data_IF_797630318889
#
_entry.id   IF_797630318889
#
_cell.length_a   1.000
_cell.length_b   1.000
_cell.length_c   1.000
_cell.angle_alpha   90.00
_cell.angle_beta   90.00
_cell.angle_gamma   90.00
#
_symmetry.space_group_name_H-M   'P 1'
#
loop_
_entity.id
_entity.type
_entity.pdbx_description
1 polymer ?
2 non-polymer ?
3 non-polymer ?
4 water ?
#
# COMPACT_ATOMS: atom_id res chain seq x y z
N UNK A 3 -6.67 50.88 -2.32
CA UNK A 3 -7.02 49.50 -1.96
C UNK A 3 -7.12 48.54 -3.15
N UNK A 4 -6.66 48.98 -4.31
CA UNK A 4 -6.78 48.15 -5.51
C UNK A 4 -5.90 46.90 -5.42
N UNK A 5 -4.66 47.03 -4.90
CA UNK A 5 -3.77 45.88 -4.82
C UNK A 5 -4.39 44.73 -4.02
N UNK A 6 -5.17 45.04 -2.98
CA UNK A 6 -5.82 43.96 -2.24
C UNK A 6 -6.98 43.37 -3.04
N UNK A 7 -7.72 44.20 -3.77
CA UNK A 7 -8.89 43.69 -4.49
C UNK A 7 -8.55 42.64 -5.53
N UNK A 8 -7.29 42.56 -5.95
CA UNK A 8 -6.88 41.71 -7.06
C UNK A 8 -6.25 40.40 -6.60
N UNK A 9 -6.20 40.13 -5.30
CA UNK A 9 -5.69 38.87 -4.79
C UNK A 9 -6.77 37.81 -5.02
N UNK A 10 -6.48 36.70 -5.68
CA UNK A 10 -7.52 35.69 -5.92
C UNK A 10 -7.87 34.96 -4.63
N UNK A 11 -9.00 34.24 -4.68
CA UNK A 11 -9.53 33.55 -3.51
C UNK A 11 -9.43 32.05 -3.69
N UNK A 12 -8.95 31.36 -2.67
CA UNK A 12 -8.79 29.93 -2.68
C UNK A 12 -9.80 29.25 -1.76
N UNK A 13 -10.25 28.07 -2.19
CA UNK A 13 -11.29 27.34 -1.49
C UNK A 13 -10.72 26.07 -0.91
N UNK A 14 -11.11 25.79 0.33
CA UNK A 14 -10.88 24.50 0.95
C UNK A 14 -12.17 23.67 0.92
N UNK A 15 -12.05 22.39 1.30
CA UNK A 15 -13.19 21.48 1.34
C UNK A 15 -14.40 22.09 2.05
N UNK A 16 -14.18 22.75 3.19
CA UNK A 16 -15.32 23.25 3.93
C UNK A 16 -16.02 24.43 3.26
N UNK A 17 -15.49 24.97 2.17
CA UNK A 17 -16.19 26.04 1.47
C UNK A 17 -17.28 25.54 0.53
N UNK A 18 -17.28 24.26 0.17
CA UNK A 18 -18.15 23.79 -0.90
C UNK A 18 -18.95 22.56 -0.48
N UNK A 19 -20.05 22.34 -1.19
CA UNK A 19 -20.82 21.11 -1.10
C UNK A 19 -20.99 20.55 -2.51
N UNK A 20 -21.07 19.23 -2.61
CA UNK A 20 -21.37 18.62 -3.89
C UNK A 20 -22.84 18.85 -4.22
N UNK A 21 -23.11 19.39 -5.40
CA UNK A 21 -24.50 19.65 -5.80
C UNK A 21 -25.14 18.35 -6.23
N UNK A 22 -26.33 18.00 -5.70
CA UNK A 22 -26.99 16.76 -6.13
C UNK A 22 -27.38 16.82 -7.59
N UNK A 23 -26.99 15.78 -8.33
CA UNK A 23 -27.23 15.64 -9.76
C UNK A 23 -28.29 14.58 -10.00
N UNK A 24 -28.76 14.52 -11.24
CA UNK A 24 -29.58 13.40 -11.65
C UNK A 24 -28.79 12.09 -11.52
N UNK A 25 -29.35 11.12 -10.81
CA UNK A 25 -28.69 9.84 -10.57
C UNK A 25 -29.55 8.72 -11.16
N UNK A 26 -28.96 7.94 -12.06
CA UNK A 26 -29.56 6.72 -12.56
C UNK A 26 -29.15 5.50 -11.74
N UNK A 27 -28.44 5.69 -10.64
CA UNK A 27 -27.91 4.56 -9.87
C UNK A 27 -29.07 3.85 -9.18
N UNK A 28 -29.21 2.54 -9.44
CA UNK A 28 -30.32 1.75 -8.93
C UNK A 28 -29.88 0.70 -7.90
N UNK A 29 -28.64 0.78 -7.41
CA UNK A 29 -28.10 -0.17 -6.44
C UNK A 29 -26.77 0.35 -5.95
N UNK A 30 -26.55 0.31 -4.63
CA UNK A 30 -25.29 0.80 -4.07
C UNK A 30 -24.09 0.09 -4.66
N UNK A 31 -24.25 -1.17 -5.07
CA UNK A 31 -23.15 -1.99 -5.56
C UNK A 31 -22.78 -1.71 -6.99
N UNK A 32 -23.58 -0.90 -7.71
CA UNK A 32 -23.20 -0.51 -9.06
C UNK A 32 -22.07 0.52 -9.10
N UNK A 33 -21.71 1.12 -7.97
CA UNK A 33 -20.71 2.19 -7.94
C UNK A 33 -19.34 1.55 -7.82
N UNK A 34 -18.52 1.71 -8.86
CA UNK A 34 -17.16 1.18 -8.87
C UNK A 34 -16.18 2.27 -8.42
N UNK A 35 -15.28 1.94 -7.48
CA UNK A 35 -14.32 2.88 -6.96
C UNK A 35 -12.88 2.60 -7.37
N UNK A 36 -12.64 1.77 -8.37
CA UNK A 36 -11.24 1.55 -8.73
C UNK A 36 -10.69 2.81 -9.41
N UNK A 37 -9.39 3.02 -9.26
CA UNK A 37 -8.74 4.27 -9.64
C UNK A 37 -7.26 3.99 -9.89
N UNK A 38 -6.52 5.02 -10.25
CA UNK A 38 -5.08 4.91 -10.43
C UNK A 38 -4.34 5.70 -9.35
N UNK A 39 -3.28 5.09 -8.84
CA UNK A 39 -2.36 5.76 -7.92
C UNK A 39 -1.29 6.52 -8.68
N UNK A 40 -0.78 5.91 -9.75
CA UNK A 40 0.22 6.50 -10.62
C UNK A 40 -0.04 5.89 -12.00
N UNK A 41 0.77 6.28 -12.99
CA UNK A 41 0.46 5.89 -14.37
C UNK A 41 0.28 4.39 -14.50
N UNK A 42 0.99 3.60 -13.70
CA UNK A 42 1.01 2.15 -13.88
C UNK A 42 0.54 1.38 -12.65
N UNK A 43 -0.21 1.99 -11.73
CA UNK A 43 -0.67 1.29 -10.53
C UNK A 43 -2.14 1.59 -10.33
N UNK A 44 -2.99 0.57 -10.43
CA UNK A 44 -4.40 0.68 -10.16
C UNK A 44 -4.67 0.24 -8.72
N UNK A 45 -5.78 0.72 -8.16
CA UNK A 45 -6.21 0.46 -6.80
C UNK A 45 -7.70 0.26 -6.81
N UNK A 46 -8.20 -0.63 -5.96
CA UNK A 46 -9.64 -0.89 -5.92
C UNK A 46 -10.40 0.21 -5.20
N UNK A 47 -9.75 0.86 -4.26
CA UNK A 47 -10.33 1.95 -3.49
C UNK A 47 -9.30 3.07 -3.48
N UNK A 48 -9.71 4.33 -3.51
CA UNK A 48 -8.72 5.41 -3.68
C UNK A 48 -8.16 5.92 -2.36
N UNK A 49 -7.76 5.04 -1.45
CA UNK A 49 -7.30 5.46 -0.12
C UNK A 49 -5.82 5.12 0.02
N UNK A 50 -5.03 6.10 0.41
CA UNK A 50 -3.60 5.95 0.64
C UNK A 50 -3.31 6.37 2.07
N UNK A 51 -2.62 5.52 2.82
CA UNK A 51 -2.22 5.87 4.17
C UNK A 51 -0.97 6.75 4.12
N UNK A 52 -1.01 7.88 4.79
CA UNK A 52 0.03 8.87 4.65
C UNK A 52 1.36 8.36 5.18
N UNK A 53 2.44 8.78 4.50
CA UNK A 53 3.81 8.43 4.90
C UNK A 53 4.26 9.28 6.09
N UNK A 54 3.54 9.12 7.19
CA UNK A 54 3.83 9.78 8.46
C UNK A 54 4.25 8.73 9.48
N UNK A 55 5.27 9.06 10.29
CA UNK A 55 5.73 8.13 11.31
C UNK A 55 4.69 7.87 12.39
N UNK A 56 3.58 8.59 12.36
CA UNK A 56 2.45 8.29 13.22
C UNK A 56 1.36 7.49 12.50
N UNK A 57 1.55 7.15 11.24
CA UNK A 57 0.46 6.52 10.51
C UNK A 57 0.90 5.20 9.89
N UNK A 58 1.90 5.24 9.01
CA UNK A 58 2.12 4.11 8.10
C UNK A 58 3.47 3.45 8.33
N UNK A 59 3.42 2.32 9.04
CA UNK A 59 4.52 1.38 9.03
C UNK A 59 3.96 0.03 8.59
N UNK A 60 4.66 -1.07 8.91
CA UNK A 60 4.29 -2.38 8.36
C UNK A 60 2.80 -2.68 8.53
N UNK A 61 2.30 -2.60 9.75
CA UNK A 61 0.92 -3.03 9.99
C UNK A 61 -0.06 -2.18 9.21
N UNK A 62 0.18 -0.88 9.13
CA UNK A 62 -0.73 -0.01 8.38
C UNK A 62 -0.68 -0.33 6.89
N UNK A 63 0.52 -0.57 6.38
CA UNK A 63 0.67 -0.84 4.95
C UNK A 63 0.01 -2.15 4.57
N UNK A 64 0.09 -3.14 5.47
CA UNK A 64 -0.58 -4.41 5.22
C UNK A 64 -2.09 -4.22 5.16
N UNK A 65 -2.65 -3.52 6.15
CA UNK A 65 -4.10 -3.38 6.24
C UNK A 65 -4.65 -2.60 5.04
N UNK A 66 -3.98 -1.52 4.65
CA UNK A 66 -4.44 -0.73 3.52
C UNK A 66 -4.49 -1.58 2.26
N UNK A 67 -3.41 -2.31 1.96
CA UNK A 67 -3.40 -3.17 0.79
C UNK A 67 -4.54 -4.17 0.81
N UNK A 68 -4.79 -4.78 1.98
CA UNK A 68 -5.86 -5.76 2.08
C UNK A 68 -7.21 -5.12 1.83
N UNK A 69 -7.38 -3.86 2.22
CA UNK A 69 -8.62 -3.17 1.88
C UNK A 69 -8.70 -2.81 0.40
N UNK A 70 -7.61 -2.91 -0.35
CA UNK A 70 -7.60 -2.51 -1.74
C UNK A 70 -6.97 -1.16 -1.99
N UNK A 71 -6.49 -0.50 -0.95
CA UNK A 71 -5.73 0.73 -1.05
C UNK A 71 -4.25 0.43 -1.04
N UNK A 72 -3.49 1.31 -0.41
CA UNK A 72 -2.05 1.15 -0.30
C UNK A 72 -1.56 2.09 0.79
N UNK A 73 -0.41 1.77 1.37
CA UNK A 73 0.27 2.64 2.29
C UNK A 73 1.65 3.00 1.76
N UNK A 74 2.11 4.20 2.10
CA UNK A 74 3.45 4.63 1.74
C UNK A 74 4.28 4.59 3.02
N UNK A 75 5.32 3.77 3.04
CA UNK A 75 6.18 3.71 4.21
C UNK A 75 6.97 5.01 4.36
N UNK A 76 6.95 5.58 5.58
CA UNK A 76 7.64 6.84 5.79
C UNK A 76 9.15 6.63 5.87
N UNK A 77 9.87 7.73 5.66
CA UNK A 77 11.32 7.70 5.54
C UNK A 77 12.01 8.26 6.77
N UNK A 78 11.31 8.42 7.87
CA UNK A 78 11.92 8.97 9.06
C UNK A 78 12.39 7.83 9.90
N UNK A 79 13.46 7.26 9.44
CA UNK A 79 14.08 6.07 10.00
C UNK A 79 15.28 5.76 9.12
N UNK A 80 16.06 4.76 9.52
CA UNK A 80 17.24 4.40 8.74
C UNK A 80 16.82 3.61 7.50
N UNK A 81 17.64 3.72 6.45
CA UNK A 81 17.41 2.90 5.27
C UNK A 81 17.14 1.45 5.65
N UNK A 82 18.02 0.87 6.50
CA UNK A 82 17.82 -0.49 6.96
C UNK A 82 16.45 -0.67 7.60
N UNK A 83 16.04 0.28 8.46
CA UNK A 83 14.72 0.14 9.09
C UNK A 83 13.61 0.20 8.05
N UNK A 84 13.70 1.13 7.10
CA UNK A 84 12.62 1.29 6.14
C UNK A 84 12.52 0.08 5.22
N UNK A 85 13.65 -0.46 4.79
CA UNK A 85 13.63 -1.73 4.05
C UNK A 85 13.10 -2.89 4.89
N UNK A 86 13.34 -2.87 6.20
CA UNK A 86 12.89 -3.96 7.05
C UNK A 86 11.37 -4.00 7.11
N UNK A 87 10.73 -2.84 7.29
CA UNK A 87 9.28 -2.76 7.21
C UNK A 87 8.79 -3.24 5.85
N UNK A 88 9.45 -2.78 4.79
CA UNK A 88 9.05 -3.22 3.45
C UNK A 88 9.09 -4.74 3.35
N UNK A 89 10.21 -5.35 3.71
CA UNK A 89 10.34 -6.80 3.60
C UNK A 89 9.22 -7.51 4.36
N UNK A 90 8.85 -6.98 5.54
CA UNK A 90 7.80 -7.61 6.34
C UNK A 90 6.46 -7.53 5.65
N UNK A 91 6.11 -6.36 5.12
CA UNK A 91 4.85 -6.23 4.36
C UNK A 91 4.80 -7.26 3.25
N UNK A 92 5.90 -7.39 2.49
CA UNK A 92 5.94 -8.34 1.40
C UNK A 92 5.84 -9.78 1.92
N UNK A 93 6.26 -10.00 3.16
CA UNK A 93 6.21 -11.31 3.77
C UNK A 93 4.82 -11.66 4.28
N UNK A 94 3.88 -10.72 4.25
CA UNK A 94 2.61 -10.92 4.94
C UNK A 94 1.79 -12.01 4.27
N UNK A 95 1.71 -11.99 2.94
CA UNK A 95 1.11 -13.07 2.19
C UNK A 95 1.80 -13.18 0.83
N UNK A 96 1.59 -14.31 0.17
CA UNK A 96 2.16 -14.51 -1.16
C UNK A 96 1.45 -15.70 -1.79
N UNK A 97 1.77 -15.98 -3.04
CA UNK A 97 1.36 -17.27 -3.61
C UNK A 97 2.48 -18.28 -3.40
N UNK A 98 3.60 -18.11 -4.08
CA UNK A 98 4.79 -18.90 -3.81
C UNK A 98 5.65 -18.16 -2.80
N UNK A 99 5.81 -18.74 -1.62
CA UNK A 99 6.70 -18.16 -0.62
C UNK A 99 8.12 -18.47 -1.05
N UNK A 100 8.88 -17.45 -1.38
CA UNK A 100 10.30 -17.63 -1.61
C UNK A 100 11.00 -17.82 -0.27
N UNK A 101 12.02 -18.68 -0.25
CA UNK A 101 12.85 -18.89 0.93
C UNK A 101 12.01 -19.15 2.18
N UNK A 102 11.20 -20.21 2.21
CA UNK A 102 10.36 -20.45 3.39
C UNK A 102 11.20 -20.86 4.59
N UNK A 103 10.71 -20.50 5.77
CA UNK A 103 11.47 -20.78 7.00
C UNK A 103 11.65 -22.29 7.18
N UNK A 104 12.88 -22.69 7.52
CA UNK A 104 13.25 -24.08 7.67
C UNK A 104 13.71 -24.34 9.12
N UNK A 105 14.01 -25.60 9.41
CA UNK A 105 14.55 -26.00 10.71
C UNK A 105 15.19 -27.36 10.53
N UNK A 106 16.05 -27.73 11.46
CA UNK A 106 16.76 -28.98 11.25
C UNK A 106 16.24 -30.07 12.17
N UNK A 107 16.32 -31.34 11.75
CA UNK A 107 15.60 -32.40 12.48
C UNK A 107 16.07 -32.62 13.91
N UNK A 108 17.33 -32.31 14.23
CA UNK A 108 17.83 -32.47 15.59
C UNK A 108 17.71 -31.20 16.42
N UNK A 109 16.91 -30.24 16.02
CA UNK A 109 16.64 -29.10 16.89
C UNK A 109 15.47 -29.44 17.83
N UNK A 110 15.27 -28.59 18.83
CA UNK A 110 14.33 -28.91 19.90
C UNK A 110 12.96 -28.28 19.64
N UNK A 111 11.98 -28.74 20.40
CA UNK A 111 10.67 -28.10 20.35
C UNK A 111 10.77 -26.63 20.74
N UNK A 112 11.67 -26.28 21.68
CA UNK A 112 11.82 -24.88 22.05
C UNK A 112 12.31 -24.05 20.87
N UNK A 113 13.29 -24.57 20.13
CA UNK A 113 13.78 -23.88 18.95
C UNK A 113 12.72 -23.82 17.86
N UNK A 114 11.83 -24.81 17.79
CA UNK A 114 10.74 -24.76 16.83
C UNK A 114 9.80 -23.60 17.13
N UNK A 115 9.36 -23.48 18.39
CA UNK A 115 8.50 -22.36 18.76
C UNK A 115 9.15 -21.03 18.35
N UNK A 116 10.44 -20.89 18.60
CA UNK A 116 11.13 -19.66 18.23
C UNK A 116 11.12 -19.44 16.73
N UNK A 117 11.32 -20.52 15.97
CA UNK A 117 11.21 -20.41 14.53
C UNK A 117 9.83 -20.01 14.08
N UNK A 118 8.79 -20.58 14.70
CA UNK A 118 7.43 -20.28 14.30
C UNK A 118 7.05 -18.84 14.62
N UNK A 119 7.63 -18.26 15.67
CA UNK A 119 7.41 -16.84 15.98
C UNK A 119 8.56 -16.01 15.43
N UNK A 120 8.87 -16.22 14.16
CA UNK A 120 9.86 -15.41 13.47
C UNK A 120 9.40 -13.96 13.44
N UNK A 121 10.35 -13.04 13.62
CA UNK A 121 10.01 -11.63 13.57
C UNK A 121 9.99 -11.08 12.15
N UNK A 122 10.32 -11.91 11.16
CA UNK A 122 10.24 -11.48 9.77
C UNK A 122 8.83 -11.30 9.24
N UNK A 123 7.84 -11.76 9.99
CA UNK A 123 6.45 -11.57 9.61
C UNK A 123 5.69 -11.26 10.88
N UNK A 124 4.84 -10.24 10.84
CA UNK A 124 3.99 -9.98 11.98
C UNK A 124 3.08 -11.18 12.19
N UNK A 125 3.17 -11.78 13.38
CA UNK A 125 2.44 -12.99 13.68
C UNK A 125 3.23 -14.25 13.48
N UNK A 126 4.47 -14.15 12.98
CA UNK A 126 5.23 -15.35 12.71
C UNK A 126 4.72 -16.04 11.46
N UNK A 127 5.09 -17.32 11.34
CA UNK A 127 4.76 -18.13 10.18
C UNK A 127 4.00 -19.38 10.66
N UNK A 128 3.27 -19.99 9.72
CA UNK A 128 2.39 -21.09 10.05
C UNK A 128 3.03 -22.45 10.11
N UNK A 129 4.23 -22.62 9.57
CA UNK A 129 4.87 -23.91 9.70
C UNK A 129 6.35 -23.72 9.49
N UNK A 130 7.12 -24.72 9.86
CA UNK A 130 8.54 -24.77 9.55
C UNK A 130 8.77 -26.03 8.73
N UNK A 131 9.57 -25.88 7.67
CA UNK A 131 9.92 -27.03 6.86
C UNK A 131 11.22 -27.62 7.39
N UNK A 132 11.19 -28.91 7.70
CA UNK A 132 12.34 -29.61 8.25
C UNK A 132 13.17 -30.12 7.08
N UNK A 133 14.40 -29.62 6.97
CA UNK A 133 15.29 -29.99 5.88
C UNK A 133 16.57 -30.52 6.47
N UNK A 134 17.40 -31.14 5.62
CA UNK A 134 18.59 -31.83 6.11
C UNK A 134 19.66 -30.86 6.57
N UNK A 135 19.88 -29.76 5.84
CA UNK A 135 20.85 -28.77 6.26
C UNK A 135 20.55 -27.47 5.54
N UNK A 136 21.12 -26.37 6.05
CA UNK A 136 20.89 -25.07 5.44
C UNK A 136 21.47 -25.01 4.03
N UNK A 137 22.58 -25.72 3.78
CA UNK A 137 23.21 -25.71 2.47
C UNK A 137 22.29 -26.32 1.41
N UNK A 138 21.84 -27.57 1.63
CA UNK A 138 21.15 -28.33 0.60
C UNK A 138 19.63 -28.19 0.63
N UNK A 139 19.05 -28.05 1.83
CA UNK A 139 17.61 -27.89 2.01
C UNK A 139 16.83 -29.06 1.41
N UNK A 140 17.28 -30.29 1.64
CA UNK A 140 16.49 -31.44 1.27
C UNK A 140 15.34 -31.61 2.27
N UNK A 141 14.11 -31.64 1.75
CA UNK A 141 12.93 -31.61 2.59
C UNK A 141 12.70 -32.96 3.29
N UNK A 142 12.75 -32.98 4.61
CA UNK A 142 12.47 -34.21 5.36
C UNK A 142 11.09 -34.24 6.02
N UNK A 143 10.46 -33.09 6.24
CA UNK A 143 9.18 -33.07 6.90
C UNK A 143 8.80 -31.66 7.30
N UNK A 144 7.71 -31.58 8.05
CA UNK A 144 7.06 -30.31 8.34
C UNK A 144 6.62 -30.31 9.80
N UNK A 145 6.65 -29.14 10.41
CA UNK A 145 6.30 -29.00 11.81
C UNK A 145 5.48 -27.73 12.00
N UNK A 146 4.35 -27.86 12.69
CA UNK A 146 3.46 -26.74 12.97
C UNK A 146 3.24 -26.63 14.47
N UNK A 147 2.62 -25.52 14.89
CA UNK A 147 2.27 -25.35 16.30
C UNK A 147 1.48 -26.56 16.80
N UNK A 148 0.57 -27.07 15.98
CA UNK A 148 -0.21 -28.24 16.38
C UNK A 148 0.70 -29.40 16.77
N UNK A 149 1.84 -29.55 16.08
CA UNK A 149 2.74 -30.67 16.37
C UNK A 149 3.49 -30.50 17.69
N UNK A 150 3.47 -29.32 18.30
CA UNK A 150 4.24 -29.07 19.51
C UNK A 150 3.38 -29.04 20.77
N UNK A 151 2.05 -29.02 20.66
CA UNK A 151 1.21 -28.69 21.81
C UNK A 151 1.36 -29.68 22.99
N UNK A 152 1.95 -30.86 22.79
CA UNK A 152 2.11 -31.81 23.89
C UNK A 152 3.57 -32.20 24.08
N UNK A 153 4.50 -31.43 23.55
CA UNK A 153 5.90 -31.77 23.59
C UNK A 153 6.59 -31.06 24.75
N UNK A 154 7.65 -31.69 25.26
CA UNK A 154 8.50 -31.04 26.24
C UNK A 154 9.54 -30.20 25.51
N UNK A 155 9.94 -29.07 26.13
CA UNK A 155 10.77 -28.08 25.49
C UNK A 155 12.02 -28.66 24.83
N UNK A 156 12.43 -29.88 25.17
CA UNK A 156 13.68 -30.45 24.70
C UNK A 156 13.48 -31.58 23.70
N UNK A 157 12.26 -31.81 23.22
CA UNK A 157 12.03 -32.92 22.31
C UNK A 157 12.50 -32.59 20.91
N UNK A 158 13.00 -33.57 20.20
CA UNK A 158 13.50 -33.32 18.87
C UNK A 158 12.46 -33.01 17.86
N UNK A 159 12.76 -32.07 16.97
CA UNK A 159 11.88 -31.75 15.87
C UNK A 159 11.55 -33.00 15.07
N UNK A 160 12.55 -33.87 14.90
CA UNK A 160 12.37 -35.11 14.14
C UNK A 160 11.36 -36.04 14.79
N UNK A 161 11.29 -36.06 16.13
CA UNK A 161 10.31 -36.86 16.83
C UNK A 161 8.88 -36.39 16.59
N UNK A 162 8.72 -35.12 16.24
CA UNK A 162 7.41 -34.49 16.25
C UNK A 162 6.87 -34.19 14.87
N UNK A 163 7.73 -34.07 13.87
CA UNK A 163 7.32 -33.56 12.57
C UNK A 163 6.51 -34.60 11.80
N UNK A 164 5.67 -34.11 10.88
CA UNK A 164 5.13 -34.98 9.86
C UNK A 164 6.24 -35.27 8.86
N UNK A 165 6.61 -36.52 8.64
CA UNK A 165 7.68 -36.82 7.66
C UNK A 165 7.23 -36.52 6.25
N UNK A 166 8.23 -36.24 5.40
CA UNK A 166 7.95 -35.79 4.04
C UNK A 166 7.14 -36.83 3.27
N UNK A 167 7.44 -38.13 3.47
CA UNK A 167 6.71 -39.16 2.73
C UNK A 167 5.24 -39.19 3.05
N UNK A 168 4.79 -38.55 4.14
CA UNK A 168 3.38 -38.41 4.42
C UNK A 168 2.84 -37.04 4.03
N UNK A 169 3.68 -36.20 3.41
CA UNK A 169 3.24 -34.88 2.97
C UNK A 169 2.77 -34.93 1.51
N UNK A 170 2.14 -33.84 1.09
CA UNK A 170 1.84 -33.57 -0.32
C UNK A 170 2.89 -32.59 -0.81
N UNK A 171 3.65 -33.01 -1.80
CA UNK A 171 4.72 -32.22 -2.36
C UNK A 171 4.38 -32.02 -3.84
N UNK A 172 4.99 -30.99 -4.43
CA UNK A 172 4.88 -30.72 -5.86
C UNK A 172 6.22 -30.28 -6.39
N UNK A 173 6.49 -30.66 -7.64
CA UNK A 173 7.67 -30.19 -8.35
C UNK A 173 7.32 -29.13 -9.38
N UNK A 174 6.08 -28.65 -9.38
CA UNK A 174 5.62 -27.74 -10.43
C UNK A 174 5.85 -26.30 -9.97
N UNK A 175 6.98 -25.73 -10.37
CA UNK A 175 7.30 -24.35 -10.02
C UNK A 175 6.35 -23.33 -10.69
N UNK A 176 5.48 -23.77 -11.59
CA UNK A 176 4.52 -22.89 -12.22
C UNK A 176 3.09 -23.28 -11.85
N UNK A 177 2.92 -23.87 -10.66
CA UNK A 177 1.61 -24.38 -10.30
C UNK A 177 0.60 -23.24 -10.22
N UNK A 178 -0.59 -23.48 -10.74
CA UNK A 178 -1.65 -22.48 -10.73
C UNK A 178 -2.44 -22.52 -9.42
N UNK A 179 -3.27 -21.49 -9.23
CA UNK A 179 -4.10 -21.43 -8.03
C UNK A 179 -5.14 -22.54 -8.03
N UNK A 180 -5.71 -22.86 -9.19
CA UNK A 180 -6.65 -23.99 -9.24
C UNK A 180 -5.92 -25.31 -8.99
N UNK A 181 -4.72 -25.47 -9.55
CA UNK A 181 -3.96 -26.69 -9.36
C UNK A 181 -3.71 -26.96 -7.87
N UNK A 182 -3.01 -26.03 -7.20
CA UNK A 182 -2.66 -26.26 -5.80
C UNK A 182 -3.92 -26.34 -4.93
N UNK A 183 -4.99 -25.65 -5.31
CA UNK A 183 -6.26 -25.84 -4.60
C UNK A 183 -6.67 -27.29 -4.65
N UNK A 184 -6.69 -27.87 -5.84
CA UNK A 184 -7.03 -29.29 -5.99
C UNK A 184 -6.11 -30.18 -5.14
N UNK A 185 -4.80 -29.90 -5.17
CA UNK A 185 -3.87 -30.65 -4.32
C UNK A 185 -4.27 -30.56 -2.86
N UNK A 186 -4.63 -29.37 -2.40
CA UNK A 186 -4.99 -29.24 -1.01
C UNK A 186 -6.30 -29.97 -0.70
N UNK A 187 -7.24 -30.01 -1.64
CA UNK A 187 -8.50 -30.69 -1.38
C UNK A 187 -8.32 -32.21 -1.37
N UNK A 188 -7.66 -32.75 -2.39
CA UNK A 188 -7.44 -34.19 -2.45
C UNK A 188 -6.64 -34.66 -1.24
N UNK A 189 -5.53 -33.99 -0.92
CA UNK A 189 -4.67 -34.39 0.16
C UNK A 189 -5.07 -33.95 1.55
N UNK A 190 -6.17 -33.22 1.70
CA UNK A 190 -6.62 -32.69 2.99
C UNK A 190 -5.51 -31.94 3.76
N UNK A 191 -4.49 -31.45 3.05
CA UNK A 191 -3.35 -30.79 3.67
C UNK A 191 -3.50 -29.27 3.59
N UNK A 192 -2.70 -28.59 4.39
CA UNK A 192 -2.71 -27.14 4.43
C UNK A 192 -1.39 -26.52 4.02
N UNK A 193 -0.40 -27.32 3.67
CA UNK A 193 0.87 -26.82 3.17
C UNK A 193 1.36 -27.74 2.06
N UNK A 194 1.68 -27.18 0.90
CA UNK A 194 2.27 -27.90 -0.20
C UNK A 194 3.63 -27.29 -0.51
N UNK A 195 4.72 -27.96 -0.19
CA UNK A 195 6.03 -27.50 -0.64
C UNK A 195 6.25 -27.78 -2.10
N UNK A 196 7.01 -26.91 -2.74
CA UNK A 196 7.53 -27.13 -4.07
C UNK A 196 8.99 -27.46 -3.92
N UNK A 197 9.39 -28.64 -4.42
CA UNK A 197 10.77 -29.09 -4.35
C UNK A 197 11.29 -29.30 -5.76
N UNK A 198 12.61 -29.36 -5.87
CA UNK A 198 13.27 -29.52 -7.14
C UNK A 198 13.57 -30.98 -7.48
N UNK A 199 14.29 -31.15 -8.60
CA UNK A 199 14.54 -32.48 -9.15
C UNK A 199 15.11 -33.45 -8.12
N UNK A 200 15.87 -32.92 -7.14
CA UNK A 200 16.55 -33.75 -6.14
C UNK A 200 15.97 -33.54 -4.75
N UNK A 201 14.70 -33.17 -4.65
CA UNK A 201 14.06 -33.02 -3.35
C UNK A 201 14.48 -31.80 -2.55
N UNK A 202 15.16 -30.84 -3.18
CA UNK A 202 15.56 -29.63 -2.47
C UNK A 202 14.40 -28.63 -2.43
N UNK A 203 14.20 -28.01 -1.27
CA UNK A 203 13.07 -27.13 -1.08
C UNK A 203 13.24 -25.84 -1.87
N UNK A 204 12.25 -25.51 -2.69
CA UNK A 204 12.26 -24.26 -3.46
C UNK A 204 11.21 -23.26 -3.00
N UNK A 205 9.96 -23.68 -2.81
CA UNK A 205 8.90 -22.76 -2.41
C UNK A 205 7.94 -23.47 -1.48
N UNK A 206 7.02 -22.68 -0.92
CA UNK A 206 5.93 -23.18 -0.09
C UNK A 206 4.64 -22.49 -0.53
N UNK A 207 3.58 -23.27 -0.68
CA UNK A 207 2.24 -22.73 -0.88
C UNK A 207 1.40 -23.17 0.30
N UNK A 208 0.72 -22.22 0.94
CA UNK A 208 -0.03 -22.49 2.15
C UNK A 208 -1.51 -22.36 1.87
N UNK A 209 -2.31 -23.17 2.57
CA UNK A 209 -3.76 -23.05 2.47
C UNK A 209 -4.21 -21.65 2.88
N UNK A 210 -3.54 -21.07 3.87
CA UNK A 210 -3.87 -19.71 4.29
C UNK A 210 -3.82 -18.72 3.12
N UNK A 211 -2.77 -18.80 2.29
CA UNK A 211 -2.70 -17.89 1.15
C UNK A 211 -3.74 -18.22 0.10
N UNK A 212 -3.93 -19.50 -0.22
CA UNK A 212 -4.93 -19.89 -1.21
C UNK A 212 -6.29 -19.34 -0.83
N UNK A 213 -6.62 -19.39 0.46
CA UNK A 213 -7.92 -18.88 0.87
C UNK A 213 -8.01 -17.38 0.65
N UNK A 214 -6.97 -16.63 1.01
CA UNK A 214 -7.00 -15.18 0.78
C UNK A 214 -7.15 -14.88 -0.71
N UNK A 215 -6.41 -15.60 -1.56
CA UNK A 215 -6.49 -15.38 -3.00
C UNK A 215 -7.86 -15.71 -3.57
N UNK A 216 -8.65 -16.55 -2.92
CA UNK A 216 -10.00 -16.81 -3.41
C UNK A 216 -11.04 -15.84 -2.85
N UNK A 217 -10.85 -15.29 -1.64
CA UNK A 217 -11.84 -14.44 -0.99
C UNK A 217 -11.68 -12.96 -1.35
N UNK A 218 -10.78 -12.25 -0.64
CA UNK A 218 -10.58 -10.81 -0.79
C UNK A 218 -9.98 -10.44 -2.14
N UNK A 219 -10.77 -10.56 -3.22
CA UNK A 219 -10.37 -10.23 -4.58
C UNK A 219 -10.11 -8.73 -4.76
N UNK A 220 -10.32 -7.97 -3.69
CA UNK A 220 -10.08 -6.54 -3.67
C UNK A 220 -8.63 -6.18 -3.32
N UNK A 221 -7.86 -7.10 -2.74
CA UNK A 221 -6.54 -6.75 -2.25
C UNK A 221 -5.64 -6.20 -3.36
N UNK A 222 -4.78 -5.29 -2.96
CA UNK A 222 -3.75 -4.73 -3.83
C UNK A 222 -2.54 -5.66 -3.81
N UNK A 223 -2.31 -6.35 -4.94
CA UNK A 223 -1.29 -7.38 -5.01
C UNK A 223 -0.28 -7.08 -6.11
N UNK A 224 0.99 -7.37 -5.85
CA UNK A 224 1.95 -7.39 -6.96
C UNK A 224 1.80 -8.70 -7.72
N UNK A 225 2.61 -8.87 -8.77
CA UNK A 225 2.48 -10.04 -9.62
C UNK A 225 2.73 -11.36 -8.89
N UNK A 226 3.35 -11.33 -7.73
CA UNK A 226 3.63 -12.56 -7.02
C UNK A 226 2.61 -12.90 -5.96
N UNK A 227 1.56 -12.13 -5.88
CA UNK A 227 0.55 -12.32 -4.85
C UNK A 227 0.84 -11.62 -3.56
N UNK A 228 1.90 -10.83 -3.51
CA UNK A 228 2.21 -10.13 -2.29
C UNK A 228 1.46 -8.81 -2.21
N UNK A 229 1.30 -8.29 -1.01
CA UNK A 229 0.62 -7.01 -0.83
C UNK A 229 1.42 -5.87 -1.47
N UNK A 230 0.71 -5.01 -2.20
CA UNK A 230 1.30 -3.77 -2.72
C UNK A 230 1.74 -2.84 -1.60
N UNK A 231 2.90 -2.21 -1.76
CA UNK A 231 3.36 -1.20 -0.80
C UNK A 231 4.25 -0.19 -1.52
N UNK A 232 4.22 1.06 -1.05
CA UNK A 232 5.11 2.09 -1.54
C UNK A 232 5.92 2.68 -0.39
N UNK A 233 6.95 3.44 -0.75
CA UNK A 233 7.87 4.01 0.23
C UNK A 233 8.30 5.41 -0.21
N UNK A 234 8.54 6.27 0.77
CA UNK A 234 8.92 7.65 0.50
C UNK A 234 10.44 7.82 0.57
N UNK A 235 10.96 8.76 -0.23
CA UNK A 235 12.35 9.18 -0.17
C UNK A 235 12.37 10.70 -0.12
N UNK A 236 13.49 11.23 0.34
CA UNK A 236 13.74 12.66 0.31
C UNK A 236 14.40 13.04 -0.99
N UNK A 237 15.17 14.12 -0.95
CA UNK A 237 15.89 14.61 -2.12
C UNK A 237 17.38 14.77 -1.87
N UNK A 238 17.88 14.43 -0.68
CA UNK A 238 19.29 14.62 -0.41
C UNK A 238 20.11 13.55 -1.14
N UNK A 239 21.42 13.77 -1.23
CA UNK A 239 22.30 12.85 -1.95
C UNK A 239 22.09 11.42 -1.51
N UNK A 240 21.90 11.20 -0.21
CA UNK A 240 21.74 9.86 0.34
C UNK A 240 20.38 9.25 0.04
N UNK A 241 19.37 10.05 -0.30
CA UNK A 241 18.08 9.45 -0.59
C UNK A 241 18.11 8.60 -1.83
N UNK A 242 19.05 8.84 -2.74
CA UNK A 242 19.18 7.95 -3.89
C UNK A 242 19.58 6.55 -3.45
N UNK A 243 20.51 6.43 -2.51
CA UNK A 243 20.87 5.12 -2.00
C UNK A 243 19.66 4.48 -1.32
N UNK A 244 18.88 5.29 -0.60
CA UNK A 244 17.68 4.78 0.04
C UNK A 244 16.68 4.25 -0.99
N UNK A 245 16.51 5.00 -2.08
CA UNK A 245 15.58 4.59 -3.12
C UNK A 245 15.98 3.25 -3.71
N UNK A 246 17.27 3.06 -3.97
CA UNK A 246 17.75 1.83 -4.59
C UNK A 246 17.51 0.64 -3.67
N UNK A 247 17.89 0.78 -2.40
CA UNK A 247 17.64 -0.30 -1.45
C UNK A 247 16.14 -0.56 -1.26
N UNK A 248 15.29 0.48 -1.39
CA UNK A 248 13.85 0.27 -1.25
C UNK A 248 13.29 -0.51 -2.44
N UNK A 249 13.67 -0.12 -3.66
CA UNK A 249 13.22 -0.86 -4.83
C UNK A 249 13.63 -2.32 -4.72
N UNK A 250 14.89 -2.55 -4.31
CA UNK A 250 15.37 -3.92 -4.20
C UNK A 250 14.66 -4.69 -3.10
N UNK A 251 14.30 -4.02 -2.01
CA UNK A 251 13.50 -4.70 -0.99
C UNK A 251 12.08 -4.99 -1.45
N UNK A 252 11.62 -4.46 -2.59
CA UNK A 252 10.31 -4.82 -3.09
C UNK A 252 9.30 -3.70 -3.28
N UNK A 253 9.71 -2.45 -3.07
CA UNK A 253 8.79 -1.32 -3.22
C UNK A 253 8.14 -1.35 -4.60
N UNK A 254 6.85 -1.07 -4.63
CA UNK A 254 6.11 -1.03 -5.89
C UNK A 254 6.04 0.36 -6.51
N UNK A 255 6.18 1.42 -5.70
CA UNK A 255 6.32 2.79 -6.19
C UNK A 255 7.22 3.51 -5.21
N UNK A 256 7.87 4.57 -5.68
CA UNK A 256 8.61 5.50 -4.84
C UNK A 256 7.89 6.84 -4.81
N UNK A 257 7.82 7.45 -3.63
CA UNK A 257 7.20 8.75 -3.44
C UNK A 257 8.27 9.73 -2.99
N UNK A 258 8.65 10.64 -3.88
CA UNK A 258 9.47 11.78 -3.48
C UNK A 258 8.57 12.78 -2.77
N UNK A 259 8.90 13.07 -1.51
CA UNK A 259 7.99 13.81 -0.64
C UNK A 259 8.80 14.83 0.14
N UNK A 260 8.72 16.08 -0.29
CA UNK A 260 9.20 17.22 0.49
C UNK A 260 8.10 18.26 0.54
N UNK A 261 8.15 19.10 1.57
CA UNK A 261 7.08 20.06 1.80
C UNK A 261 6.89 20.99 0.60
N UNK A 262 7.96 21.31 -0.12
CA UNK A 262 7.92 22.27 -1.21
C UNK A 262 8.40 21.58 -2.49
N UNK A 263 7.48 20.87 -3.14
CA UNK A 263 7.82 20.08 -4.32
C UNK A 263 8.11 20.89 -5.58
N UNK A 264 7.68 22.16 -5.64
CA UNK A 264 8.00 23.01 -6.79
C UNK A 264 9.39 23.63 -6.62
N UNK A 265 10.39 22.76 -6.47
CA UNK A 265 11.76 23.17 -6.22
C UNK A 265 12.70 22.41 -7.15
N UNK A 266 13.88 22.98 -7.38
CA UNK A 266 14.87 22.31 -8.22
C UNK A 266 15.34 21.00 -7.58
N UNK A 267 15.48 20.97 -6.25
CA UNK A 267 15.87 19.72 -5.59
C UNK A 267 14.91 18.61 -5.94
N UNK A 268 13.61 18.89 -5.89
CA UNK A 268 12.60 17.86 -6.14
C UNK A 268 12.59 17.42 -7.60
N UNK A 269 12.63 18.38 -8.52
CA UNK A 269 12.66 18.03 -9.93
C UNK A 269 13.87 17.16 -10.25
N UNK A 270 15.05 17.61 -9.82
CA UNK A 270 16.27 16.86 -10.10
C UNK A 270 16.21 15.48 -9.49
N UNK A 271 15.64 15.36 -8.29
CA UNK A 271 15.47 14.03 -7.72
C UNK A 271 14.64 13.16 -8.63
N UNK A 272 13.56 13.72 -9.19
CA UNK A 272 12.70 12.92 -10.07
C UNK A 272 13.46 12.48 -11.29
N UNK A 273 14.13 13.43 -11.97
CA UNK A 273 15.03 13.11 -13.08
C UNK A 273 16.04 12.04 -12.68
N UNK A 274 16.59 12.14 -11.47
CA UNK A 274 17.58 11.14 -11.08
C UNK A 274 16.94 9.77 -10.94
N UNK A 275 15.82 9.67 -10.21
CA UNK A 275 15.17 8.39 -9.98
C UNK A 275 14.74 7.74 -11.29
N UNK A 276 14.29 8.56 -12.25
CA UNK A 276 13.87 8.02 -13.54
C UNK A 276 15.05 7.66 -14.42
N UNK A 277 16.19 8.27 -14.22
CA UNK A 277 17.29 8.03 -15.13
C UNK A 277 18.23 6.94 -14.70
N UNK A 278 17.90 6.21 -13.64
CA UNK A 278 18.75 5.13 -13.13
C UNK A 278 17.96 3.83 -13.23
N UNK A 279 18.47 2.82 -13.94
CA UNK A 279 17.71 1.55 -14.06
C UNK A 279 17.41 0.90 -12.73
N UNK A 280 18.21 1.17 -11.70
CA UNK A 280 17.96 0.61 -10.38
C UNK A 280 16.66 1.15 -9.76
N UNK A 281 16.18 2.32 -10.21
CA UNK A 281 14.97 2.90 -9.67
C UNK A 281 13.91 3.16 -10.72
N UNK A 282 14.25 3.20 -12.00
CA UNK A 282 13.24 3.52 -12.99
C UNK A 282 12.30 2.35 -13.29
N UNK A 283 12.43 1.24 -12.58
CA UNK A 283 11.53 0.11 -12.79
C UNK A 283 10.26 0.20 -11.96
N UNK A 284 10.12 1.20 -11.10
CA UNK A 284 8.85 1.48 -10.44
C UNK A 284 8.47 2.92 -10.73
N UNK A 285 7.17 3.18 -10.62
CA UNK A 285 6.62 4.51 -10.82
C UNK A 285 7.19 5.48 -9.80
N UNK A 286 7.45 6.71 -10.25
CA UNK A 286 7.97 7.77 -9.39
C UNK A 286 6.88 8.81 -9.15
N UNK A 287 6.41 8.89 -7.91
CA UNK A 287 5.42 9.88 -7.46
C UNK A 287 6.16 11.04 -6.77
N UNK A 288 5.71 12.28 -7.00
CA UNK A 288 6.44 13.44 -6.52
C UNK A 288 5.50 14.48 -5.93
N UNK A 289 6.04 15.28 -5.02
CA UNK A 289 5.28 16.29 -4.32
C UNK A 289 6.06 16.78 -3.12
N UNK A 290 5.50 17.79 -2.45
CA UNK A 290 4.14 18.22 -2.63
C UNK A 290 4.02 19.55 -3.36
N UNK A 291 2.94 19.70 -4.12
CA UNK A 291 2.72 20.85 -4.98
C UNK A 291 1.29 21.35 -4.83
N UNK A 292 1.08 22.58 -5.28
CA UNK A 292 -0.22 23.21 -5.16
C UNK A 292 -0.59 24.11 -6.32
N UNK A 293 0.21 24.17 -7.37
CA UNK A 293 -0.08 25.06 -8.49
C UNK A 293 -0.01 24.30 -9.81
N UNK A 294 -0.63 24.90 -10.83
CA UNK A 294 -0.59 24.30 -12.14
C UNK A 294 0.83 24.28 -12.69
N UNK A 295 1.58 25.37 -12.54
CA UNK A 295 2.95 25.42 -13.06
C UNK A 295 3.82 24.37 -12.37
N UNK A 296 3.62 24.19 -11.06
CA UNK A 296 4.34 23.12 -10.38
C UNK A 296 3.98 21.77 -10.96
N UNK A 297 2.68 21.50 -11.14
CA UNK A 297 2.27 20.25 -11.75
C UNK A 297 2.93 20.06 -13.11
N UNK A 298 2.92 21.10 -13.94
CA UNK A 298 3.63 21.07 -15.21
C UNK A 298 5.09 20.65 -15.01
N UNK A 299 5.79 21.33 -14.11
CA UNK A 299 7.22 21.07 -13.96
C UNK A 299 7.49 19.61 -13.61
N UNK A 300 6.83 19.09 -12.58
CA UNK A 300 7.08 17.72 -12.14
C UNK A 300 6.72 16.72 -13.25
N UNK A 301 5.56 16.88 -13.86
CA UNK A 301 5.23 16.01 -14.99
C UNK A 301 6.35 16.06 -16.01
N UNK A 302 6.78 17.26 -16.37
CA UNK A 302 7.84 17.38 -17.36
C UNK A 302 9.12 16.72 -16.87
N UNK A 303 9.37 16.74 -15.57
CA UNK A 303 10.52 16.00 -15.06
C UNK A 303 10.38 14.50 -15.20
N UNK A 304 9.19 13.97 -15.48
CA UNK A 304 8.97 12.55 -15.62
C UNK A 304 8.09 11.87 -14.58
N UNK A 305 7.47 12.63 -13.67
CA UNK A 305 6.75 12.01 -12.56
C UNK A 305 5.57 11.18 -13.04
N UNK A 306 5.36 10.03 -12.40
CA UNK A 306 4.24 9.16 -12.74
C UNK A 306 3.00 9.44 -11.92
N UNK A 307 3.10 10.33 -10.95
CA UNK A 307 1.98 10.75 -10.14
C UNK A 307 2.38 11.97 -9.33
N UNK A 308 1.40 12.81 -9.02
CA UNK A 308 1.65 14.01 -8.26
C UNK A 308 0.95 13.90 -6.92
N UNK A 309 1.60 14.38 -5.87
CA UNK A 309 0.98 14.46 -4.55
C UNK A 309 0.67 15.93 -4.27
N UNK A 310 -0.62 16.25 -4.11
CA UNK A 310 -1.11 17.63 -4.01
C UNK A 310 -1.32 18.01 -2.55
N UNK A 311 -0.83 19.18 -2.18
CA UNK A 311 -1.05 19.69 -0.83
C UNK A 311 0.13 20.42 -0.23
N UNK A 312 0.09 21.75 -0.19
CA UNK A 312 1.09 22.56 0.49
C UNK A 312 0.34 23.45 1.46
N UNK A 313 0.52 23.21 2.75
CA UNK A 313 -0.26 23.92 3.74
C UNK A 313 -1.77 23.68 3.59
N UNK A 314 -2.16 22.40 3.49
CA UNK A 314 -3.58 22.08 3.27
C UNK A 314 -4.46 22.26 4.51
N UNK A 315 -3.95 21.96 5.70
CA UNK A 315 -4.79 22.05 6.89
C UNK A 315 -4.83 23.47 7.45
N UNK A 316 -5.94 23.77 8.13
CA UNK A 316 -6.16 25.13 8.64
C UNK A 316 -5.08 25.54 9.65
N UNK A 317 -4.61 24.61 10.46
CA UNK A 317 -3.55 24.89 11.43
C UNK A 317 -2.47 23.83 11.22
N UNK A 318 -1.43 24.17 10.46
CA UNK A 318 -0.33 23.27 10.20
C UNK A 318 0.96 24.07 10.21
N UNK A 319 2.07 23.38 10.48
CA UNK A 319 3.36 24.06 10.63
C UNK A 319 3.61 25.00 9.44
N UNK A 320 3.33 24.52 8.24
CA UNK A 320 3.66 25.31 7.05
C UNK A 320 2.98 26.68 7.08
N UNK A 321 1.71 26.73 7.48
CA UNK A 321 1.01 28.01 7.52
C UNK A 321 1.48 28.89 8.68
N UNK A 322 1.67 28.29 9.86
CA UNK A 322 1.98 29.08 11.04
C UNK A 322 3.43 29.53 11.05
N UNK A 323 4.34 28.71 10.53
CA UNK A 323 5.74 29.05 10.56
C UNK A 323 6.13 29.88 9.35
N UNK A 324 5.83 29.38 8.14
CA UNK A 324 6.24 30.08 6.93
C UNK A 324 5.19 31.04 6.38
N UNK A 325 3.91 30.87 6.73
CA UNK A 325 2.83 31.66 6.15
C UNK A 325 2.44 31.25 4.75
N UNK A 326 2.75 30.04 4.33
CA UNK A 326 2.52 29.61 2.95
C UNK A 326 1.46 28.52 2.90
N UNK A 327 0.86 28.36 1.74
CA UNK A 327 -0.09 27.28 1.54
C UNK A 327 -1.13 27.68 0.51
N UNK A 328 -1.91 26.69 0.10
CA UNK A 328 -3.01 26.91 -0.83
C UNK A 328 -4.22 26.19 -0.27
N UNK A 329 -5.39 26.84 -0.20
CA UNK A 329 -6.60 26.09 0.15
C UNK A 329 -6.77 24.91 -0.79
N UNK A 330 -7.04 23.74 -0.18
CA UNK A 330 -6.78 22.46 -0.83
C UNK A 330 -7.70 22.18 -2.02
N UNK A 331 -8.92 22.71 -2.05
CA UNK A 331 -9.80 22.43 -3.17
C UNK A 331 -9.31 23.14 -4.42
N UNK A 332 -8.99 24.43 -4.29
CA UNK A 332 -8.34 25.14 -5.39
C UNK A 332 -7.10 24.43 -5.87
N UNK A 333 -6.27 23.98 -4.93
CA UNK A 333 -5.02 23.31 -5.32
C UNK A 333 -5.30 22.03 -6.10
N UNK A 334 -6.28 21.25 -5.65
CA UNK A 334 -6.65 20.06 -6.40
C UNK A 334 -7.23 20.44 -7.76
N UNK A 335 -8.05 21.49 -7.81
CA UNK A 335 -8.63 21.91 -9.09
C UNK A 335 -7.55 22.35 -10.06
N UNK A 336 -6.63 23.20 -9.59
CA UNK A 336 -5.58 23.71 -10.48
C UNK A 336 -4.67 22.60 -10.97
N UNK A 337 -4.23 21.72 -10.07
CA UNK A 337 -3.23 20.74 -10.46
C UNK A 337 -3.79 19.67 -11.37
N UNK A 338 -5.01 19.18 -11.09
CA UNK A 338 -5.52 18.07 -11.88
C UNK A 338 -5.93 18.51 -13.28
N UNK A 339 -6.31 19.79 -13.44
CA UNK A 339 -6.55 20.30 -14.78
C UNK A 339 -5.34 20.06 -15.67
N UNK A 340 -4.15 20.38 -15.18
CA UNK A 340 -2.92 20.16 -15.93
C UNK A 340 -2.66 18.66 -16.11
N UNK A 341 -2.85 17.89 -15.04
CA UNK A 341 -2.42 16.51 -15.01
C UNK A 341 -3.37 15.61 -15.82
N UNK A 342 -4.68 15.86 -15.72
CA UNK A 342 -5.62 15.12 -16.56
C UNK A 342 -5.16 15.14 -18.01
N UNK A 343 -4.89 16.33 -18.54
CA UNK A 343 -4.44 16.45 -19.92
C UNK A 343 -3.17 15.64 -20.18
N UNK A 344 -2.41 15.31 -19.15
CA UNK A 344 -1.18 14.54 -19.34
C UNK A 344 -1.30 13.08 -18.88
N UNK A 345 -2.45 12.66 -18.38
CA UNK A 345 -2.59 11.28 -17.95
C UNK A 345 -1.82 10.94 -16.69
N UNK A 346 -1.68 11.90 -15.77
CA UNK A 346 -0.89 11.71 -14.56
C UNK A 346 -1.81 11.76 -13.34
N UNK A 347 -1.99 10.65 -12.61
CA UNK A 347 -2.86 10.66 -11.43
C UNK A 347 -2.36 11.56 -10.31
N UNK A 348 -3.30 12.06 -9.52
CA UNK A 348 -3.04 13.00 -8.45
C UNK A 348 -3.55 12.46 -7.12
N UNK A 349 -2.70 12.51 -6.11
CA UNK A 349 -3.11 12.21 -4.74
C UNK A 349 -3.44 13.52 -4.06
N UNK A 350 -4.68 13.67 -3.61
CA UNK A 350 -5.05 14.79 -2.75
C UNK A 350 -4.59 14.45 -1.34
N UNK A 351 -3.60 15.19 -0.84
CA UNK A 351 -2.95 14.88 0.44
C UNK A 351 -3.17 15.98 1.46
N UNK A 352 -3.93 15.68 2.51
CA UNK A 352 -4.05 16.56 3.65
C UNK A 352 -5.37 17.32 3.68
N UNK A 353 -5.76 17.74 4.88
CA UNK A 353 -6.94 18.55 5.07
C UNK A 353 -8.26 17.81 5.04
N UNK A 354 -8.26 16.49 4.92
CA UNK A 354 -9.49 15.72 4.86
C UNK A 354 -9.90 15.30 6.26
N UNK A 355 -11.05 15.77 6.72
CA UNK A 355 -11.51 15.39 8.04
C UNK A 355 -12.64 14.38 8.06
N UNK A 356 -13.45 14.29 6.99
CA UNK A 356 -14.59 13.37 6.93
C UNK A 356 -14.67 12.70 5.57
N UNK A 357 -15.44 11.61 5.50
CA UNK A 357 -15.65 10.95 4.22
C UNK A 357 -16.30 11.88 3.21
N UNK A 358 -17.08 12.86 3.69
CA UNK A 358 -17.61 13.84 2.77
C UNK A 358 -16.50 14.60 2.06
N UNK A 359 -15.41 14.88 2.78
CA UNK A 359 -14.28 15.57 2.15
C UNK A 359 -13.63 14.71 1.08
N UNK A 360 -13.55 13.40 1.30
CA UNK A 360 -12.99 12.54 0.26
C UNK A 360 -13.78 12.69 -1.04
N UNK A 361 -15.12 12.72 -0.95
CA UNK A 361 -15.95 12.85 -2.14
C UNK A 361 -15.68 14.16 -2.85
N UNK A 362 -15.40 15.22 -2.10
CA UNK A 362 -15.09 16.50 -2.74
C UNK A 362 -13.73 16.44 -3.41
N UNK A 363 -12.76 15.81 -2.74
CA UNK A 363 -11.43 15.67 -3.33
C UNK A 363 -11.52 14.97 -4.68
N UNK A 364 -12.23 13.84 -4.73
CA UNK A 364 -12.39 13.15 -6.01
C UNK A 364 -13.16 14.03 -6.96
N UNK A 365 -14.26 14.61 -6.48
CA UNK A 365 -15.06 15.47 -7.32
C UNK A 365 -14.25 16.59 -7.93
N UNK A 366 -13.23 17.06 -7.23
CA UNK A 366 -12.40 18.15 -7.73
C UNK A 366 -11.26 17.69 -8.63
N UNK A 367 -11.18 16.40 -8.94
CA UNK A 367 -10.25 15.88 -9.92
C UNK A 367 -9.22 14.90 -9.40
N UNK A 368 -9.05 14.74 -8.08
CA UNK A 368 -8.06 13.82 -7.55
C UNK A 368 -8.38 12.39 -7.93
N UNK A 369 -7.35 11.55 -7.99
CA UNK A 369 -7.56 10.12 -8.21
C UNK A 369 -7.48 9.32 -6.93
N UNK A 370 -6.80 9.83 -5.92
CA UNK A 370 -6.71 9.18 -4.62
C UNK A 370 -6.64 10.26 -3.57
N UNK A 371 -6.98 9.90 -2.34
CA UNK A 371 -6.75 10.78 -1.21
C UNK A 371 -5.72 10.14 -0.30
N UNK A 372 -4.94 10.97 0.37
CA UNK A 372 -4.01 10.47 1.38
C UNK A 372 -4.52 10.89 2.74
N UNK A 373 -4.50 9.96 3.69
CA UNK A 373 -5.05 10.17 5.02
C UNK A 373 -3.95 10.06 6.05
N UNK A 374 -3.80 11.08 6.88
CA UNK A 374 -2.96 11.03 8.06
C UNK A 374 -3.79 10.91 9.32
N UNK A 375 -4.31 12.05 9.79
CA UNK A 375 -5.00 12.11 11.08
C UNK A 375 -6.11 11.07 11.21
N UNK A 376 -6.93 10.91 10.17
CA UNK A 376 -8.05 9.98 10.26
C UNK A 376 -7.58 8.55 10.51
N UNK A 377 -6.32 8.23 10.20
CA UNK A 377 -5.83 6.87 10.38
C UNK A 377 -4.86 6.71 11.54
N UNK A 378 -4.31 7.80 12.05
CA UNK A 378 -3.43 7.69 13.21
C UNK A 378 -4.20 7.17 14.40
N UNK A 379 -3.52 6.49 15.30
CA UNK A 379 -4.22 6.03 16.48
C UNK A 379 -5.23 4.93 16.24
N UNK A 380 -5.27 4.37 15.04
CA UNK A 380 -5.89 3.08 14.85
C UNK A 380 -4.93 1.99 15.32
N UNK A 381 -5.46 0.78 15.51
CA UNK A 381 -4.62 -0.31 16.00
C UNK A 381 -3.37 -0.50 15.15
N UNK A 382 -3.54 -0.56 13.83
CA UNK A 382 -2.41 -0.83 12.93
C UNK A 382 -1.49 0.38 12.76
N UNK A 383 -1.85 1.55 13.28
CA UNK A 383 -0.89 2.64 13.24
C UNK A 383 0.16 2.44 14.32
N UNK A 384 1.39 2.90 14.10
CA UNK A 384 2.45 2.65 15.07
C UNK A 384 2.23 3.43 16.36
N UNK A 385 2.70 2.93 17.49
N UNK A 436 -6.66 5.94 20.66
CA UNK A 436 -7.55 4.80 20.46
C UNK A 436 -8.60 5.13 19.39
N UNK A 437 -8.76 4.21 18.43
CA UNK A 437 -9.76 4.36 17.37
C UNK A 437 -10.26 3.00 16.91
N UNK A 438 -9.53 1.94 17.26
CA UNK A 438 -9.87 0.60 16.83
C UNK A 438 -9.05 0.15 15.64
N UNK A 439 -9.52 -0.90 14.96
CA UNK A 439 -8.83 -1.35 13.74
C UNK A 439 -9.16 -0.45 12.57
N UNK A 440 -8.18 -0.30 11.67
CA UNK A 440 -8.31 0.65 10.57
C UNK A 440 -9.23 0.14 9.47
N UNK A 441 -9.39 -1.17 9.34
CA UNK A 441 -10.19 -1.75 8.29
C UNK A 441 -11.60 -1.20 8.21
N UNK A 442 -12.33 -1.19 9.33
CA UNK A 442 -13.71 -0.69 9.27
C UNK A 442 -13.79 0.82 9.05
N UNK A 443 -12.83 1.58 9.57
CA UNK A 443 -12.82 3.01 9.29
C UNK A 443 -12.68 3.24 7.80
N UNK A 444 -11.75 2.52 7.17
CA UNK A 444 -11.53 2.65 5.73
C UNK A 444 -12.79 2.24 4.97
N UNK A 445 -13.43 1.15 5.40
CA UNK A 445 -14.60 0.69 4.67
C UNK A 445 -15.74 1.70 4.75
N UNK A 446 -15.90 2.37 5.89
CA UNK A 446 -16.94 3.40 5.99
C UNK A 446 -16.58 4.61 5.15
N UNK A 447 -15.31 5.02 5.18
CA UNK A 447 -14.86 6.11 4.30
C UNK A 447 -15.22 5.81 2.85
N UNK A 448 -14.89 4.61 2.37
CA UNK A 448 -15.26 4.26 1.01
C UNK A 448 -16.78 4.27 0.84
N UNK A 449 -17.50 3.87 1.88
CA UNK A 449 -18.95 3.95 1.83
C UNK A 449 -19.43 5.37 1.65
N UNK A 450 -18.85 6.31 2.41
CA UNK A 450 -19.22 7.69 2.25
C UNK A 450 -18.96 8.18 0.83
N UNK A 451 -17.80 7.80 0.29
CA UNK A 451 -17.44 8.21 -1.06
C UNK A 451 -18.44 7.68 -2.07
N UNK A 452 -18.82 6.40 -1.93
CA UNK A 452 -19.81 5.84 -2.85
C UNK A 452 -21.10 6.63 -2.76
N UNK A 453 -21.51 6.98 -1.55
CA UNK A 453 -22.70 7.80 -1.40
C UNK A 453 -22.54 9.16 -2.08
N UNK A 454 -21.39 9.80 -1.88
CA UNK A 454 -21.15 11.04 -2.60
C UNK A 454 -21.18 10.83 -4.09
N UNK A 455 -20.61 9.72 -4.55
CA UNK A 455 -20.65 9.43 -5.98
C UNK A 455 -22.09 9.35 -6.48
N UNK A 456 -22.98 8.76 -5.69
CA UNK A 456 -24.35 8.63 -6.17
C UNK A 456 -25.02 10.00 -6.25
N UNK A 457 -24.67 10.93 -5.34
CA UNK A 457 -25.22 12.28 -5.40
C UNK A 457 -24.78 13.01 -6.66
N UNK A 458 -23.58 12.73 -7.18
CA UNK A 458 -23.21 13.24 -8.49
C UNK A 458 -23.70 12.35 -9.64
N UNK A 459 -24.45 11.28 -9.33
CA UNK A 459 -24.86 10.33 -10.34
C UNK A 459 -23.69 9.74 -11.09
N UNK A 460 -22.66 9.29 -10.37
CA UNK A 460 -21.48 8.71 -10.98
C UNK A 460 -21.36 7.24 -10.59
N UNK A 461 -21.07 6.39 -11.56
CA UNK A 461 -20.87 4.98 -11.30
C UNK A 461 -19.39 4.60 -11.27
N UNK A 462 -18.49 5.57 -11.42
CA UNK A 462 -17.06 5.31 -11.45
C UNK A 462 -16.32 6.59 -11.10
N UNK A 463 -15.02 6.44 -10.84
CA UNK A 463 -14.18 7.58 -10.46
C UNK A 463 -14.11 8.62 -11.57
N UNK A 464 -13.87 8.19 -12.82
CA UNK A 464 -13.86 9.15 -13.92
C UNK A 464 -15.14 9.95 -13.94
N UNK A 465 -16.28 9.29 -13.83
CA UNK A 465 -17.54 10.01 -13.90
C UNK A 465 -17.66 11.00 -12.74
N UNK A 466 -17.28 10.57 -11.53
CA UNK A 466 -17.27 11.48 -10.40
C UNK A 466 -16.47 12.74 -10.69
N UNK A 467 -15.33 12.59 -11.37
CA UNK A 467 -14.51 13.75 -11.69
C UNK A 467 -15.17 14.60 -12.77
N UNK A 468 -15.83 13.96 -13.73
CA UNK A 468 -16.41 14.70 -14.84
C UNK A 468 -17.74 15.32 -14.45
N UNK A 469 -18.47 14.72 -13.53
CA UNK A 469 -19.84 15.13 -13.31
C UNK A 469 -20.02 16.07 -12.13
N UNK A 470 -19.15 16.04 -11.14
CA UNK A 470 -19.45 16.74 -9.90
C UNK A 470 -19.48 18.24 -10.12
N UNK A 471 -20.43 18.89 -9.46
CA UNK A 471 -20.53 20.34 -9.46
C UNK A 471 -20.59 20.78 -8.02
N UNK A 472 -19.90 21.86 -7.71
CA UNK A 472 -19.82 22.39 -6.36
C UNK A 472 -20.71 23.60 -6.21
N UNK A 473 -21.15 23.84 -4.98
CA UNK A 473 -21.74 25.11 -4.58
C UNK A 473 -21.02 25.59 -3.33
N UNK A 474 -20.80 26.89 -3.26
CA UNK A 474 -19.99 27.50 -2.21
C UNK A 474 -20.86 27.99 -1.05
N UNK A 475 -20.45 27.69 0.18
CA UNK A 475 -21.15 28.20 1.34
C UNK A 475 -20.51 29.49 1.84
N UNK A 476 -21.06 30.00 2.95
CA UNK A 476 -20.50 31.09 3.76
C UNK A 476 -20.63 30.70 5.24
N UNK A 477 -21.44 31.46 5.99
CA UNK A 477 -21.65 31.22 7.41
C UNK A 477 -22.46 29.98 7.72
#
# INVERSE_FOLDING_TARGET
>A
MSFNESASIPTGLTYDDVLIIPQHSRVTSRKEVNTTTRLSRNVKLSIPIVASNMDTVCEQRMAVAMAREGGIGILHRFCSIEEQCAMLREVKRAQSFLIESPRIILPHETAREAWEGLNWKGRVGGVGCLLVVNCKNERKLLGIITRHDLKLADESTTVESLMTPVDKMVVSTNTSISLEEVTHLMRKGRTANVPIVGQNGQLLYLVTLSDVVKLRKNKQASLDSRGRLLVGAAVGVKKDDMNRAIRLVEAGADVLVVDIAHGHSDLCINMVKRLKGDPRTASVDIIAGNIASAEAAEALIDAGADGLKIGVGPGSICITRLVAGAGVPQLSAVLACTRVARRRGVPCIADGGLRTSGDISKAIGAGADTVMLGNMLAGTDEAPGRVLVKDGQKVKIIRGMAGFGANLSKAERERTQDEDVFSSLVPEGVEGSVACKGPVGPIVRQLVGGLRSGMSYSGAKSIEEMQRRTRFVRMTGAGLRESGSHGVAKLKLAAALEHHHHHH
#
